data_IF_802724123547
#
_entry.id   IF_802724123547
#
_cell.length_a   1.000
_cell.length_b   1.000
_cell.length_c   1.000
_cell.angle_alpha   90.00
_cell.angle_beta   90.00
_cell.angle_gamma   90.00
#
_symmetry.space_group_name_H-M   'P 1'
#
loop_
_entity.id
_entity.type
_entity.pdbx_description
1 polymer ?
#
# COMPACT_ATOMS: atom_id res chain seq x y z
N UNK A 1 -59.89 20.21 -27.18
CA UNK A 1 -59.53 20.83 -25.96
C UNK A 1 -58.67 20.91 -25.34
N UNK A 2 -57.65 21.91 -25.16
CA UNK A 2 -57.74 23.57 -25.28
C UNK A 2 -58.24 24.14 -23.68
N UNK A 3 -56.96 25.11 -23.40
CA UNK A 3 -57.15 26.38 -22.40
C UNK A 3 -57.10 25.84 -21.19
N UNK A 4 -55.81 26.31 -20.67
CA UNK A 4 -55.04 27.86 -20.19
C UNK A 4 -56.41 28.90 -19.61
N UNK A 5 -55.56 29.32 -18.23
CA UNK A 5 -56.23 30.19 -16.90
C UNK A 5 -54.83 30.52 -16.28
N UNK A 6 -53.88 31.34 -16.30
CA UNK A 6 -53.79 32.50 -15.39
C UNK A 6 -54.12 32.80 -13.96
N UNK A 7 -53.51 33.63 -13.02
CA UNK A 7 -52.75 34.69 -12.58
C UNK A 7 -52.33 35.16 -11.03
N UNK A 8 -51.64 35.78 -11.11
CA UNK A 8 -51.45 36.96 -10.56
C UNK A 8 -50.78 36.53 -9.09
N UNK A 9 -49.27 37.28 -8.52
CA UNK A 9 -48.90 38.47 -8.12
C UNK A 9 -49.41 39.18 -6.51
N UNK A 10 -48.69 39.17 -5.78
CA UNK A 10 -48.23 40.05 -4.55
C UNK A 10 -47.25 40.04 -4.05
N UNK A 11 -45.55 40.86 -3.57
CA UNK A 11 -45.66 41.99 -3.46
C UNK A 11 -45.13 42.03 -1.86
N UNK A 12 -44.04 42.48 -1.26
CA UNK A 12 -43.39 42.57 -0.30
C UNK A 12 -44.45 43.22 0.99
N UNK A 13 -43.44 43.43 2.13
CA UNK A 13 -42.99 45.04 3.00
C UNK A 13 -41.63 44.65 3.31
N UNK A 14 -41.21 46.01 3.17
CA UNK A 14 -40.04 46.53 3.76
C UNK A 14 -40.24 46.99 5.24
N UNK A 15 -38.80 47.13 5.85
CA UNK A 15 -38.42 47.84 7.20
C UNK A 15 -37.13 48.43 7.43
N UNK A 16 -37.33 49.89 7.42
CA UNK A 16 -36.24 50.85 7.10
C UNK A 16 -36.25 51.07 8.81
N UNK A 17 -34.64 51.76 8.94
CA UNK A 17 -34.25 52.82 10.24
C UNK A 17 -33.31 52.19 10.72
N UNK A 18 -32.35 53.60 10.60
CA UNK A 18 -32.08 54.69 10.78
C UNK A 18 -30.45 55.01 10.66
N UNK A 19 -29.89 56.17 10.25
CA UNK A 19 -28.29 56.45 9.92
C UNK A 19 -28.63 57.48 11.58
N UNK A 20 -27.48 58.06 12.27
CA UNK A 20 -26.69 59.55 11.49
C UNK A 20 -25.46 59.56 11.45
N UNK A 21 -25.34 60.42 10.49
CA UNK A 21 -24.26 61.46 9.94
C UNK A 21 -22.94 61.50 10.94
N UNK A 22 -22.12 61.45 10.37
CA UNK A 22 -21.22 62.78 9.55
C UNK A 22 -19.92 63.26 10.13
N UNK A 23 -18.38 63.34 9.77
CA UNK A 23 -18.84 64.83 9.03
C UNK A 23 -17.05 64.72 8.01
N UNK A 24 -17.02 65.35 7.69
CA UNK A 24 -15.70 65.86 6.41
C UNK A 24 -14.22 66.29 7.04
N UNK A 25 -13.71 65.61 6.06
CA UNK A 25 -12.59 66.60 5.63
C UNK A 25 -12.04 67.39 6.40
N UNK A 26 -10.16 67.28 6.48
CA UNK A 26 -9.19 68.43 6.05
C UNK A 26 -7.87 67.67 5.71
N UNK A 27 -7.34 68.13 5.01
CA UNK A 27 -5.50 68.57 5.09
C UNK A 27 -5.19 69.10 5.69
N UNK A 28 -3.94 68.69 6.05
CA UNK A 28 -2.79 69.88 6.23
C UNK A 28 -1.71 68.84 6.65
N UNK A 29 -0.58 69.63 5.70
CA UNK A 29 0.93 69.19 5.96
C UNK A 29 1.36 69.62 7.22
N UNK A 30 2.26 68.21 7.54
CA UNK A 30 3.71 68.91 8.64
C UNK A 30 4.61 68.28 7.91
N UNK A 31 5.66 69.46 7.29
CA UNK A 31 7.62 68.67 6.98
C UNK A 31 7.84 68.36 7.93
N UNK A 32 8.99 68.00 7.88
CA UNK A 32 10.68 67.71 8.23
C UNK A 32 10.18 66.60 9.00
N UNK A 33 12.02 65.60 9.52
CA UNK A 33 13.14 65.67 8.64
C UNK A 33 13.64 64.48 8.39
N UNK A 34 14.93 64.56 7.09
CA UNK A 34 15.55 63.31 7.02
C UNK A 34 16.38 62.95 7.98
N UNK A 35 16.36 61.81 8.31
CA UNK A 35 17.34 60.89 8.95
C UNK A 35 18.17 59.97 8.39
N UNK A 36 18.94 59.93 8.09
CA UNK A 36 19.72 58.76 7.22
C UNK A 36 20.72 57.40 8.19
N UNK A 37 19.16 56.71 8.06
CA UNK A 37 20.20 55.43 8.72
C UNK A 37 20.64 54.45 7.80
N UNK A 38 21.82 54.55 7.70
CA UNK A 38 22.47 53.65 7.04
C UNK A 38 22.29 52.11 7.05
N UNK A 39 21.63 51.59 6.10
CA UNK A 39 21.80 50.44 5.52
C UNK A 39 22.87 49.61 5.89
N UNK A 40 23.21 48.24 6.42
CA UNK A 40 23.85 47.50 7.01
C UNK A 40 24.25 46.88 5.47
N UNK A 41 24.97 46.70 4.83
CA UNK A 41 25.30 45.71 3.44
C UNK A 41 25.92 44.35 4.36
N UNK A 42 25.07 44.05 4.34
CA UNK A 42 25.37 42.34 4.98
C UNK A 42 25.55 41.37 3.69
N UNK A 43 27.15 41.69 3.08
CA UNK A 43 28.05 40.96 2.17
C UNK A 43 28.23 39.70 3.11
N UNK A 44 27.30 38.96 2.46
CA UNK A 44 27.20 37.40 2.58
C UNK A 44 28.47 36.64 1.77
N UNK A 45 29.70 36.46 2.43
CA UNK A 45 30.75 35.82 1.55
C UNK A 45 30.41 34.12 1.08
N UNK A 46 30.54 33.99 0.11
CA UNK A 46 30.15 32.73 -0.64
C UNK A 46 31.08 32.05 -0.11
N UNK A 47 31.34 30.68 0.63
CA UNK A 47 32.43 29.89 0.31
C UNK A 47 32.29 28.90 -0.42
N UNK A 48 33.31 28.94 -1.39
CA UNK A 48 33.57 27.82 -2.24
C UNK A 48 34.26 26.57 -2.07
N UNK A 49 33.59 25.83 -1.23
CA UNK A 49 34.47 24.44 -1.15
C UNK A 49 34.28 23.58 -3.00
N UNK A 50 35.17 22.61 -3.38
CA UNK A 50 35.32 22.47 -3.83
C UNK A 50 34.64 20.96 -3.94
N UNK A 51 34.17 20.38 -4.90
CA UNK A 51 33.53 19.02 -4.99
C UNK A 51 34.45 18.42 -5.50
N UNK A 52 35.04 17.04 -4.31
CA UNK A 52 35.78 15.84 -5.20
C UNK A 52 34.56 14.71 -5.45
N UNK A 53 35.16 14.65 -6.79
CA UNK A 53 34.36 13.40 -7.49
C UNK A 53 35.02 11.86 -7.15
N UNK A 54 34.27 11.10 -6.70
CA UNK A 54 34.51 9.65 -6.33
C UNK A 54 34.84 8.95 -7.69
N UNK A 55 35.91 8.24 -8.29
CA UNK A 55 36.16 7.59 -9.58
C UNK A 55 35.45 6.11 -8.59
N UNK A 56 34.45 6.07 -10.01
CA UNK A 56 34.03 4.34 -9.33
C UNK A 56 34.81 3.63 -10.59
N UNK A 57 35.71 2.68 -9.79
CA UNK A 57 36.31 1.79 -10.64
C UNK A 57 35.46 0.28 -11.63
N UNK A 58 34.80 0.54 -12.75
CA UNK A 58 34.28 -0.68 -13.76
C UNK A 58 35.06 -1.65 -13.57
N UNK A 59 34.99 -2.91 -12.52
CA UNK A 59 35.23 -4.14 -12.54
C UNK A 59 34.45 -4.76 -13.76
N UNK A 60 35.03 -5.26 -14.56
CA UNK A 60 34.57 -6.07 -16.20
C UNK A 60 34.77 -8.04 -15.44
N UNK A 61 33.60 -8.33 -15.69
CA UNK A 61 33.51 -10.00 -15.75
C UNK A 61 32.56 -10.33 -16.82
N UNK A 62 33.52 -11.18 -17.85
CA UNK A 62 32.65 -11.82 -18.77
C UNK A 62 32.04 -13.08 -18.66
N UNK A 63 31.15 -13.27 -19.32
CA UNK A 63 30.86 -14.79 -19.85
C UNK A 63 30.01 -15.16 -20.97
N UNK A 64 30.81 -15.79 -21.62
CA UNK A 64 30.34 -15.81 -23.25
C UNK A 64 29.02 -16.79 -23.41
N UNK A 65 28.73 -16.82 -25.03
CA UNK A 65 27.86 -17.26 -25.44
C UNK A 65 27.34 -19.15 -25.22
N UNK A 66 25.74 -18.56 -25.56
CA UNK A 66 24.90 -20.08 -26.28
C UNK A 66 23.21 -19.61 -26.43
N UNK A 67 22.82 -19.91 -27.40
CA UNK A 67 21.96 -20.28 -27.95
C UNK A 67 20.24 -19.40 -27.90
N UNK A 68 19.74 -18.84 -28.54
CA UNK A 68 18.28 -17.96 -28.89
C UNK A 68 17.29 -19.62 -28.00
N UNK A 69 15.94 -18.36 -27.64
CA UNK A 69 14.98 -17.37 -27.79
C UNK A 69 14.77 -16.63 -26.86
N UNK A 70 14.46 -14.95 -27.78
CA UNK A 70 13.35 -14.29 -27.34
C UNK A 70 13.43 -13.40 -26.02
N UNK A 71 13.76 -12.26 -26.62
CA UNK A 71 13.10 -10.75 -25.58
C UNK A 71 14.11 -10.54 -24.85
N UNK A 72 15.25 -9.49 -25.04
CA UNK A 72 15.78 -8.86 -24.06
C UNK A 72 16.92 -7.36 -24.29
N UNK A 73 16.81 -6.45 -24.16
CA UNK A 73 17.62 -5.16 -23.65
C UNK A 73 19.04 -4.71 -24.29
N UNK A 74 19.36 -3.69 -24.33
CA UNK A 74 20.40 -2.68 -23.73
C UNK A 74 21.22 -2.06 -24.65
N UNK A 75 20.29 -1.40 -25.79
CA UNK A 75 20.65 -0.26 -26.20
C UNK A 75 19.49 0.78 -26.04
N UNK A 76 19.28 2.17 -25.71
CA UNK A 76 18.92 3.39 -26.22
C UNK A 76 18.54 3.06 -27.72
N UNK A 77 17.58 2.84 -28.10
CA UNK A 77 17.00 2.44 -29.31
C UNK A 77 16.80 3.91 -30.06
N UNK A 78 18.05 4.06 -31.32
CA UNK A 78 18.23 5.42 -31.46
C UNK A 78 16.29 6.03 -32.19
N UNK A 79 16.04 5.32 -32.56
CA UNK A 79 14.58 5.75 -33.23
C UNK A 79 13.55 6.30 -32.26
N UNK A 80 12.84 7.56 -32.77
CA UNK A 80 11.98 8.14 -32.28
C UNK A 80 10.61 7.65 -31.67
N UNK A 81 10.50 6.86 -32.51
CA UNK A 81 9.06 5.87 -32.46
C UNK A 81 8.78 5.27 -31.50
N UNK A 82 9.70 4.75 -30.40
CA UNK A 82 9.89 4.09 -29.33
C UNK A 82 9.63 4.18 -28.20
N UNK A 83 8.67 4.31 -27.62
CA UNK A 83 7.74 4.41 -26.58
C UNK A 83 7.62 3.83 -25.42
N UNK A 84 8.36 2.59 -25.61
CA UNK A 84 8.29 1.78 -24.78
C UNK A 84 8.58 2.03 -23.44
N UNK A 85 9.20 2.82 -23.14
CA UNK A 85 9.89 3.77 -21.85
C UNK A 85 8.91 4.11 -21.04
N UNK A 86 7.31 5.06 -21.88
CA UNK A 86 6.31 5.12 -21.81
C UNK A 86 5.39 5.00 -21.64
N UNK A 87 5.79 3.88 -22.34
CA UNK A 87 4.38 2.54 -22.47
C UNK A 87 4.74 1.79 -20.90
N UNK A 88 6.12 1.08 -20.56
CA UNK A 88 6.61 1.20 -19.00
C UNK A 88 6.55 1.91 -18.05
N UNK A 89 6.76 3.10 -17.55
CA UNK A 89 6.11 3.81 -17.00
C UNK A 89 4.65 4.05 -16.56
N UNK A 90 3.85 4.22 -17.38
CA UNK A 90 2.33 4.30 -17.34
C UNK A 90 1.62 3.16 -16.64
N UNK A 91 2.16 2.31 -17.13
CA UNK A 91 1.69 1.10 -16.82
C UNK A 91 2.01 0.51 -15.24
N UNK A 92 3.67 0.71 -14.66
CA UNK A 92 3.75 1.25 -13.63
C UNK A 92 3.14 1.51 -12.70
N UNK A 93 2.91 2.81 -13.14
CA UNK A 93 2.38 3.98 -12.07
C UNK A 93 0.91 3.49 -12.49
N UNK A 94 -0.06 2.68 -12.96
CA UNK A 94 -1.27 2.29 -13.07
C UNK A 94 -0.99 0.72 -12.15
N UNK A 95 -0.23 0.20 -12.44
CA UNK A 95 -0.12 -1.06 -11.37
C UNK A 95 0.03 -0.54 -9.94
N UNK A 96 1.15 0.51 -9.28
CA UNK A 96 1.42 1.01 -8.19
C UNK A 96 0.11 1.31 -7.58
N UNK A 97 -0.88 2.16 -8.27
CA UNK A 97 -2.04 2.54 -7.93
C UNK A 97 -3.06 1.86 -7.51
N UNK A 98 -3.45 0.65 -8.85
CA UNK A 98 -4.03 -0.14 -8.35
C UNK A 98 -4.10 -1.16 -6.76
N UNK A 99 -2.68 -1.05 -6.60
CA UNK A 99 -2.16 -2.23 -5.43
C UNK A 99 -2.40 -1.50 -4.57
N UNK A 100 -2.23 -0.03 -4.31
CA UNK A 100 -2.22 0.69 -3.53
C UNK A 100 -4.06 1.04 -2.88
N UNK A 101 -4.75 1.45 -3.54
CA UNK A 101 -5.84 1.16 -4.00
C UNK A 101 -6.86 -0.41 -3.40
N UNK A 102 -6.14 -1.11 -3.57
CA UNK A 102 -6.60 -2.74 -3.52
C UNK A 102 -6.09 -2.84 -1.73
N UNK A 103 -5.34 -2.60 -1.30
CA UNK A 103 -4.84 -2.63 -0.15
C UNK A 103 -5.88 -1.63 1.19
N UNK A 104 -6.40 -0.63 0.31
CA UNK A 104 -7.32 0.22 1.05
C UNK A 104 -8.59 0.10 0.99
N UNK A 105 -8.99 -0.99 -0.71
CA UNK A 105 -10.72 -1.73 -0.50
C UNK A 105 -10.93 -2.57 0.55
N UNK A 106 -9.78 -3.48 1.54
CA UNK A 106 -9.96 -4.08 1.98
C UNK A 106 -10.71 -3.97 3.82
N UNK A 107 -11.42 -2.98 4.03
CA UNK A 107 -12.40 -2.02 4.95
C UNK A 107 -11.54 -1.56 6.00
N UNK A 108 -10.67 -0.22 5.31
CA UNK A 108 -9.95 1.08 5.94
C UNK A 108 -9.48 0.87 6.70
N UNK A 109 -9.32 -0.26 8.18
CA UNK A 109 -8.16 -0.12 9.53
C UNK A 109 -7.77 -1.71 8.88
N UNK A 110 -8.80 -2.94 8.74
CA UNK A 110 -8.36 -3.95 8.99
C UNK A 110 -7.42 -4.88 7.46
N UNK A 111 -6.56 -4.63 7.34
CA UNK A 111 -5.75 -5.65 6.26
C UNK A 111 -5.18 -7.22 7.36
N UNK A 112 -5.36 -8.19 6.45
CA UNK A 112 -5.04 -9.46 6.66
C UNK A 112 -3.32 -9.53 7.44
N UNK A 113 -2.41 -8.89 6.59
CA UNK A 113 -1.39 -8.74 6.65
C UNK A 113 -0.86 -8.08 7.64
N UNK A 114 -1.67 -7.37 8.84
CA UNK A 114 -1.36 -6.43 9.75
C UNK A 114 -1.57 -7.48 10.99
N UNK A 115 -2.62 -8.48 10.87
CA UNK A 115 -3.02 -9.70 11.66
C UNK A 115 -1.68 -10.40 11.64
N UNK A 116 -1.08 -11.33 10.54
CA UNK A 116 -0.12 -11.87 10.34
C UNK A 116 1.07 -11.66 11.08
N UNK A 117 1.46 -9.87 10.54
CA UNK A 117 2.76 -9.12 11.54
C UNK A 117 2.65 -9.18 12.82
N UNK A 118 1.79 -9.29 13.64
CA UNK A 118 1.21 -9.11 15.00
C UNK A 118 2.37 -10.44 16.03
N UNK A 119 3.07 -9.78 16.83
CA UNK A 119 3.66 -10.54 17.42
C UNK A 119 2.77 -10.89 18.71
N UNK A 120 3.11 -12.49 19.55
CA UNK A 120 2.67 -13.02 20.40
C UNK A 120 3.34 -13.39 21.24
N UNK A 121 3.19 -12.87 22.32
CA UNK A 121 3.99 -13.48 23.65
C UNK A 121 3.39 -14.85 23.95
N UNK A 122 4.20 -16.26 23.61
CA UNK A 122 3.47 -17.64 24.25
C UNK A 122 3.88 -17.87 25.32
N UNK A 123 4.63 -17.39 26.33
CA UNK A 123 4.52 -17.57 27.57
C UNK A 123 4.70 -16.57 28.58
N UNK A 124 4.17 -15.94 29.66
CA UNK A 124 4.19 -14.91 30.56
C UNK A 124 5.31 -14.40 31.02
N UNK A 125 6.11 -15.39 30.81
CA UNK A 125 7.64 -15.24 31.48
C UNK A 125 8.91 -15.31 30.41
N UNK A 126 8.91 -16.25 29.50
CA UNK A 126 9.84 -15.65 28.20
C UNK A 126 9.69 -14.59 27.35
N UNK A 127 10.55 -13.94 27.00
CA UNK A 127 10.21 -12.50 25.94
C UNK A 127 10.45 -13.37 24.30
N UNK A 128 9.94 -14.36 24.47
CA UNK A 128 10.11 -15.15 23.23
C UNK A 128 8.79 -14.47 22.03
N UNK A 129 8.83 -13.96 21.09
CA UNK A 129 7.76 -13.18 20.56
C UNK A 129 7.86 -13.68 19.02
N UNK A 130 6.75 -14.44 18.53
CA UNK A 130 6.56 -15.41 17.19
C UNK A 130 5.12 -14.50 16.66
N UNK A 131 5.48 -14.50 15.50
CA UNK A 131 4.51 -13.86 14.48
C UNK A 131 3.23 -14.52 14.66
N UNK A 132 2.10 -13.70 14.35
CA UNK A 132 0.72 -14.68 14.31
C UNK A 132 0.59 -15.55 13.48
N UNK A 133 0.99 -15.12 12.27
CA UNK A 133 1.46 -15.44 10.86
C UNK A 133 1.82 -17.09 10.77
N UNK A 134 2.92 -17.20 11.59
CA UNK A 134 3.89 -18.44 11.67
C UNK A 134 2.90 -19.68 12.74
N UNK A 135 2.06 -18.74 14.07
CA UNK A 135 1.25 -20.04 14.47
C UNK A 135 -0.02 -19.99 14.23
N UNK A 136 -0.31 -19.47 13.26
CA UNK A 136 -2.26 -19.08 13.24
C UNK A 136 -2.37 -18.74 11.41
N UNK A 137 -3.02 -19.40 10.68
CA UNK A 137 -3.51 -19.10 9.43
C UNK A 137 -4.79 -18.20 9.64
N UNK A 138 -4.44 -17.23 8.92
CA UNK A 138 -5.85 -15.96 8.88
C UNK A 138 -6.49 -16.43 7.55
N UNK A 139 -7.58 -16.19 7.45
CA UNK A 139 -8.73 -16.99 6.47
C UNK A 139 -9.71 -15.67 6.80
N UNK A 140 -9.99 -14.56 5.48
CA UNK A 140 -11.03 -13.68 5.95
C UNK A 140 -12.39 -15.00 5.50
N UNK A 141 -13.10 -14.77 6.22
CA UNK A 141 -14.67 -15.21 5.52
C UNK A 141 -15.50 -14.01 5.20
N UNK A 142 -15.85 -14.94 4.26
CA UNK A 142 -16.70 -13.50 3.46
C UNK A 142 -17.69 -12.92 4.25
N UNK A 143 -17.77 -11.48 4.11
CA UNK A 143 -18.16 -10.35 4.89
C UNK A 143 -17.32 -9.70 5.79
N UNK A 144 -17.94 -9.39 6.82
CA UNK A 144 -17.04 -9.09 7.80
C UNK A 144 -16.62 -9.62 9.03
N UNK A 145 -15.68 -10.57 8.86
CA UNK A 145 -15.54 -11.81 9.57
C UNK A 145 -14.28 -12.04 9.20
N UNK A 146 -13.22 -12.72 10.16
CA UNK A 146 -12.12 -13.47 10.12
C UNK A 146 -11.86 -14.22 10.53
N UNK A 147 -11.91 -15.76 10.56
CA UNK A 147 -11.41 -16.25 11.27
C UNK A 147 -9.60 -16.84 11.29
N UNK A 148 -9.08 -17.49 12.52
CA UNK A 148 -8.15 -17.48 12.88
C UNK A 148 -8.13 -18.60 12.82
N UNK A 149 -7.11 -19.78 12.37
CA UNK A 149 -6.96 -20.96 13.02
C UNK A 149 -5.22 -21.36 13.02
N UNK A 150 -5.74 -21.57 14.72
CA UNK A 150 -4.49 -21.89 15.10
C UNK A 150 -3.81 -22.97 14.91
N UNK A 151 -2.62 -23.29 14.00
CA UNK A 151 -1.52 -23.99 13.76
C UNK A 151 -1.41 -25.05 15.14
N UNK A 152 -1.70 -26.66 15.20
CA UNK A 152 -1.13 -27.69 15.58
C UNK A 152 0.20 -27.39 15.76
N UNK A 153 1.89 -26.83 16.15
CA UNK A 153 2.68 -27.22 16.71
C UNK A 153 2.45 -28.32 16.71
N UNK A 154 2.05 -29.61 16.64
CA UNK A 154 2.88 -30.79 16.90
C UNK A 154 4.46 -30.43 17.27
N UNK A 155 4.98 -30.51 18.40
CA UNK A 155 6.24 -31.03 18.89
C UNK A 155 6.76 -32.29 17.63
N UNK A 156 7.30 -31.26 16.90
CA UNK A 156 7.81 -32.68 15.66
C UNK A 156 9.44 -32.52 15.80
N UNK A 157 9.67 -32.01 17.07
CA UNK A 157 10.91 -32.25 17.54
C UNK A 157 11.39 -33.90 18.23
N UNK A 158 10.62 -34.45 18.08
CA UNK A 158 10.67 -35.69 18.53
C UNK A 158 10.94 -36.90 17.86
N UNK A 159 10.59 -36.87 16.29
CA UNK A 159 11.04 -37.64 15.68
C UNK A 159 12.71 -37.14 14.60
N UNK A 160 13.65 -36.93 15.22
CA UNK A 160 14.68 -37.15 15.04
C UNK A 160 15.54 -37.89 16.09
N UNK A 161 15.12 -38.84 16.66
CA UNK A 161 15.57 -39.62 17.51
C UNK A 161 15.00 -41.20 17.13
N UNK A 162 13.95 -41.90 16.64
CA UNK A 162 13.53 -42.96 16.00
C UNK A 162 14.33 -43.66 15.04
N UNK A 163 14.94 -42.84 14.15
CA UNK A 163 15.50 -43.43 12.84
C UNK A 163 17.11 -43.99 13.21
N UNK A 164 17.24 -43.89 14.34
CA UNK A 164 18.90 -44.67 15.18
C UNK A 164 18.48 -46.08 15.78
N UNK A 165 17.40 -46.00 16.17
CA UNK A 165 17.34 -47.49 16.72
C UNK A 165 16.79 -49.02 15.70
N UNK A 166 16.40 -48.48 14.58
CA UNK A 166 16.16 -49.61 13.52
C UNK A 166 17.23 -50.12 12.61
N UNK A 167 18.58 -49.98 13.14
CA UNK A 167 19.63 -50.55 12.42
C UNK A 167 20.46 -51.63 13.47
N UNK A 168 19.70 -51.72 14.47
CA UNK A 168 20.19 -53.08 15.58
C UNK A 168 19.32 -54.41 16.00
N UNK A 169 18.32 -54.56 15.59
CA UNK A 169 17.25 -55.21 16.09
C UNK A 169 16.91 -55.68 14.87
N UNK A 170 18.04 -56.00 14.11
CA UNK A 170 17.38 -57.34 12.74
C UNK A 170 17.54 -58.39 12.84
N UNK A 171 17.77 -58.79 14.40
CA UNK A 171 19.11 -60.63 14.28
C UNK A 171 18.00 -61.11 15.24
N UNK A 172 17.50 -60.78 16.16
CA UNK A 172 16.39 -62.05 16.92
C UNK A 172 14.92 -62.07 17.16
N UNK A 173 14.37 -63.22 16.03
CA UNK A 173 13.55 -63.48 16.09
C UNK A 173 12.97 -64.15 17.11
N UNK A 174 12.44 -63.96 18.48
CA UNK A 174 11.96 -64.66 19.52
C UNK A 174 10.81 -63.08 19.61
N UNK A 175 9.70 -63.75 19.90
CA UNK A 175 8.15 -64.67 19.98
C UNK A 175 7.22 -63.51 20.56
N UNK A 176 6.52 -63.42 20.21
CA UNK A 176 4.92 -63.87 19.92
C UNK A 176 4.33 -62.55 20.79
N UNK A 177 5.02 -62.13 21.71
CA UNK A 177 4.24 -61.45 23.17
C UNK A 177 4.42 -59.73 22.56
N UNK A 178 4.62 -59.00 21.74
CA UNK A 178 4.57 -57.54 20.93
C UNK A 178 3.25 -57.49 19.75
N UNK A 179 2.47 -58.63 19.31
CA UNK A 179 1.19 -58.39 19.14
C UNK A 179 0.36 -57.76 19.78
N UNK A 180 0.44 -58.54 21.53
CA UNK A 180 -0.76 -57.84 22.28
C UNK A 180 -0.72 -56.63 22.57
N UNK A 181 0.89 -55.71 22.40
CA UNK A 181 0.85 -54.71 22.99
C UNK A 181 0.65 -54.04 21.87
N UNK A 182 0.60 -54.05 20.69
CA UNK A 182 0.52 -53.00 19.45
C UNK A 182 -1.22 -53.13 19.38
N UNK A 183 -1.66 -54.22 19.46
CA UNK A 183 -3.45 -53.86 19.03
C UNK A 183 -3.80 -53.12 20.71
N UNK A 184 -3.22 -53.04 21.65
CA UNK A 184 -3.46 -51.93 22.26
C UNK A 184 -2.82 -50.38 21.85
N UNK A 185 -1.76 -50.18 20.91
CA UNK A 185 -1.39 -48.92 20.55
C UNK A 185 -2.49 -48.33 19.28
N UNK A 186 -3.21 -48.73 18.74
CA UNK A 186 -3.52 -48.43 18.01
C UNK A 186 -5.54 -48.71 18.49
N UNK A 187 -6.14 -47.15 18.28
CA UNK A 187 -7.46 -46.67 18.48
C UNK A 187 -8.22 -46.87 20.04
N UNK A 188 -9.23 -45.90 20.26
CA UNK A 188 -9.40 -44.45 20.02
C UNK A 188 -9.58 -44.22 21.60
N UNK A 189 -10.06 -42.29 21.72
CA UNK A 189 -10.89 -41.90 22.90
C UNK A 189 -10.57 -41.93 24.01
N UNK A 190 -9.82 -40.93 24.23
CA UNK A 190 -10.32 -39.92 25.35
C UNK A 190 -9.15 -38.40 25.72
N UNK A 191 -10.11 -37.68 25.77
CA UNK A 191 -9.68 -35.98 24.94
C UNK A 191 -8.91 -35.39 26.15
N UNK A 192 -7.64 -35.44 26.04
CA UNK A 192 -6.63 -34.85 26.61
C UNK A 192 -7.13 -33.41 26.14
N UNK A 193 -7.98 -32.56 26.90
CA UNK A 193 -8.41 -31.34 26.74
C UNK A 193 -7.68 -30.56 27.45
N UNK A 194 -6.25 -30.46 27.44
CA UNK A 194 -5.65 -29.26 28.51
C UNK A 194 -4.39 -29.13 27.58
N UNK A 195 -3.46 -29.62 26.61
CA UNK A 195 -2.78 -28.79 25.74
C UNK A 195 -2.74 -27.46 24.94
N UNK A 196 -4.40 -27.95 24.48
CA UNK A 196 -4.74 -26.94 23.39
C UNK A 196 -4.96 -25.17 23.73
N UNK A 197 -5.44 -24.92 24.84
CA UNK A 197 -5.34 -24.06 25.28
C UNK A 197 -4.29 -22.94 25.81
N UNK A 198 -3.15 -23.51 25.24
CA UNK A 198 -2.01 -22.42 25.63
C UNK A 198 -1.60 -21.35 24.54
N UNK A 199 -1.99 -21.75 23.63
CA UNK A 199 -1.64 -20.79 22.57
C UNK A 199 -2.70 -19.80 22.14
N UNK A 200 -3.78 -20.29 23.08
CA UNK A 200 -5.50 -19.57 22.28
C UNK A 200 -5.59 -18.24 22.97
N UNK A 201 -5.13 -18.96 24.38
CA UNK A 201 -4.99 -17.31 25.42
C UNK A 201 -4.03 -16.15 24.86
N UNK A 202 -3.06 -16.64 24.81
CA UNK A 202 -1.79 -16.03 24.59
C UNK A 202 -2.39 -15.02 23.38
N UNK A 203 -2.75 -15.62 22.13
CA UNK A 203 -3.49 -15.38 20.69
C UNK A 203 -4.59 -14.10 20.95
N UNK A 204 -5.27 -14.48 21.72
CA UNK A 204 -6.88 -13.83 22.02
C UNK A 204 -5.92 -12.72 22.95
N UNK A 205 -5.54 -12.52 24.25
CA UNK A 205 -4.87 -11.29 24.75
C UNK A 205 -3.92 -10.41 23.79
N UNK A 206 -3.30 -11.31 22.58
CA UNK A 206 -2.55 -10.54 21.73
C UNK A 206 -2.93 -9.69 20.87
N UNK A 207 -4.02 -10.06 20.37
CA UNK A 207 -5.40 -9.81 19.34
C UNK A 207 -6.40 -8.41 20.08
N UNK A 208 -6.65 -7.99 21.77
CA UNK A 208 -6.92 -7.50 21.83
C UNK A 208 -6.39 -6.72 22.64
N UNK A 209 -5.19 -6.91 22.94
CA UNK A 209 -4.18 -5.97 23.59
C UNK A 209 -3.70 -4.95 21.84
N UNK A 210 -3.44 -5.58 20.89
CA UNK A 210 -3.33 -4.92 19.68
C UNK A 210 -3.97 -3.85 19.17
N UNK A 211 -3.66 -2.45 18.80
CA UNK A 211 -4.12 -1.48 18.55
C UNK A 211 -5.72 -1.67 17.28
N UNK A 212 -5.84 -2.56 16.92
CA UNK A 212 -6.83 -3.06 16.17
C UNK A 212 -8.10 -2.89 17.05
N UNK A 213 -8.40 -3.19 18.26
CA UNK A 213 -9.86 -3.24 18.70
C UNK A 213 -10.51 -3.93 18.29
N UNK A 214 -9.85 -5.56 18.52
CA UNK A 214 -11.23 -6.51 17.82
C UNK A 214 -11.02 -7.39 19.32
N UNK A 215 -12.63 -8.02 18.92
CA UNK A 215 -13.07 -8.69 20.17
C UNK A 215 -13.06 -9.98 19.31
N UNK A 216 -12.32 -11.37 19.44
CA UNK A 216 -12.09 -12.63 19.47
C UNK A 216 -13.01 -13.41 19.65
N UNK A 217 -13.59 -14.01 19.35
CA UNK A 217 -14.89 -15.34 19.89
C UNK A 217 -14.47 -16.65 19.38
N UNK A 218 -14.07 -17.22 20.09
CA UNK A 218 -14.26 -18.55 20.36
C UNK A 218 -15.20 -19.64 19.90
N UNK A 219 -14.95 -19.98 19.14
CA UNK A 219 -16.02 -21.14 18.49
C UNK A 219 -16.64 -21.84 19.39
N UNK A 220 -17.64 -22.03 19.88
CA UNK A 220 -18.37 -23.65 20.45
C UNK A 220 -17.70 -25.16 19.83
N UNK A 221 -17.66 -24.89 18.55
CA UNK A 221 -18.16 -26.14 17.98
C UNK A 221 -16.45 -26.55 17.59
N UNK A 222 -15.63 -25.64 17.23
CA UNK A 222 -13.82 -25.69 17.02
C UNK A 222 -12.87 -24.46 17.79
N UNK A 223 -12.64 -26.03 18.93
CA UNK A 223 -11.78 -25.55 19.91
C UNK A 223 -10.68 -24.62 19.17
N UNK A 224 -9.67 -24.83 17.86
CA UNK A 224 -8.83 -24.01 17.08
C UNK A 224 -9.10 -22.82 16.34
N UNK A 225 -10.62 -22.25 16.21
CA UNK A 225 -10.74 -21.43 15.66
C UNK A 225 -11.64 -20.20 16.01
N UNK A 226 -10.94 -19.20 15.76
CA UNK A 226 -11.33 -17.88 16.73
C UNK A 226 -11.95 -16.90 15.89
N UNK A 227 -13.21 -16.91 15.78
CA UNK A 227 -13.80 -15.75 14.68
C UNK A 227 -13.78 -14.68 15.16
N UNK A 228 -13.28 -13.23 14.29
CA UNK A 228 -13.22 -11.85 14.64
C UNK A 228 -14.27 -11.14 13.73
N UNK A 229 -14.91 -11.13 14.17
CA UNK A 229 -16.48 -9.67 13.63
C UNK A 229 -15.35 -8.41 13.66
N UNK A 230 -15.85 -7.99 12.33
CA UNK A 230 -15.03 -6.28 12.18
C UNK A 230 -15.94 -5.70 12.36
N UNK A 231 -16.16 -4.64 12.89
CA UNK A 231 -16.95 -3.40 13.19
C UNK A 231 -17.22 -2.94 12.00
N UNK A 232 -18.18 -1.73 11.79
CA UNK A 232 -18.81 -1.36 10.14
C UNK A 232 -17.03 -0.30 10.69
N UNK A 233 -17.14 0.40 9.16
CA UNK A 233 -15.81 0.82 8.99
C UNK A 233 -16.77 2.49 10.12
N UNK A 234 -15.72 3.37 10.76
CA UNK A 234 -16.49 4.40 11.14
C UNK A 234 -16.51 5.84 10.43
N UNK A 235 -16.82 7.06 9.76
CA UNK A 235 -16.38 7.89 9.69
C UNK A 235 -15.53 8.60 9.13
N UNK A 236 -14.29 8.50 10.27
CA UNK A 236 -13.37 8.67 10.36
C UNK A 236 -12.07 7.97 9.75
N UNK A 237 -12.84 7.29 9.17
CA UNK A 237 -11.43 6.01 9.16
C UNK A 237 -11.86 6.25 7.38
N UNK A 238 -13.22 6.55 7.03
CA UNK A 238 -13.28 6.58 5.79
C UNK A 238 -12.87 7.62 5.15
N UNK A 239 -12.81 8.84 5.57
CA UNK A 239 -11.89 10.09 5.17
C UNK A 239 -10.79 10.01 5.27
N UNK A 240 -10.19 9.27 6.27
CA UNK A 240 -8.48 8.54 6.14
C UNK A 240 -8.43 7.72 4.99
N UNK A 241 -8.76 6.72 4.50
CA UNK A 241 -9.17 6.29 3.45
C UNK A 241 -8.86 6.79 2.15
N UNK A 242 -10.04 7.77 2.25
CA UNK A 242 -10.00 8.55 0.91
C UNK A 242 -8.65 9.77 0.82
N UNK A 243 -8.57 10.01 1.62
CA UNK A 243 -7.10 10.67 1.79
C UNK A 243 -6.01 9.83 1.75
N UNK A 244 -5.68 8.56 1.65
CA UNK A 244 -4.58 8.27 1.33
C UNK A 244 -4.90 7.53 0.02
N UNK A 245 -6.13 7.64 -0.58
CA UNK A 245 -6.35 7.11 -1.93
C UNK A 245 -5.79 8.25 -2.40
N UNK A 246 -6.36 9.20 -2.49
CA UNK A 246 -5.73 10.69 -2.98
C UNK A 246 -4.56 10.67 -3.27
N UNK A 247 -3.80 10.21 -2.01
CA UNK A 247 -2.14 10.73 -1.61
C UNK A 247 -1.61 9.86 -3.00
N UNK A 248 -2.06 8.14 -3.21
CA UNK A 248 -1.65 7.60 -3.48
C UNK A 248 -1.90 7.64 -5.80
N UNK A 249 -2.80 8.52 -5.74
CA UNK A 249 -3.38 9.11 -7.57
C UNK A 249 -2.26 10.00 -7.57
N UNK A 250 -2.01 11.61 -6.77
CA UNK A 250 -1.06 11.96 -6.97
C UNK A 250 0.66 11.75 -7.19
N UNK A 251 0.78 10.63 -6.18
CA UNK A 251 2.22 9.82 -6.71
C UNK A 251 1.95 9.18 -7.94
N UNK A 252 0.48 8.19 -8.20
CA UNK A 252 1.22 7.74 -9.89
C UNK A 252 0.80 8.51 -10.60
N UNK A 253 0.02 10.01 -10.36
CA UNK A 253 -0.19 10.84 -11.59
C UNK A 253 0.97 11.86 -11.82
N UNK A 254 1.77 12.23 -11.13
CA UNK A 254 3.60 12.46 -10.91
C UNK A 254 4.56 11.46 -11.99
N UNK A 255 4.71 10.38 -11.47
CA UNK A 255 4.98 8.93 -12.31
C UNK A 255 5.02 8.94 -13.79
N UNK A 256 3.16 9.31 -14.49
CA UNK A 256 3.13 9.25 -15.76
C UNK A 256 3.53 10.98 -16.16
N UNK A 257 3.54 11.85 -15.59
CA UNK A 257 4.09 13.16 -16.14
C UNK A 257 5.78 13.31 -16.10
N UNK A 258 5.99 12.12 -15.26
CA UNK A 258 7.58 12.07 -15.15
C UNK A 258 8.57 11.33 -16.11
N UNK A 259 7.14 10.63 -16.46
CA UNK A 259 7.66 9.39 -17.27
C UNK A 259 7.35 10.23 -19.34
N UNK A 260 6.49 11.38 -19.20
CA UNK A 260 6.30 11.78 -20.59
C UNK A 260 7.75 13.22 -20.43
N UNK A 261 7.84 13.92 -19.36
CA UNK A 261 8.72 14.86 -19.28
C UNK A 261 10.26 13.84 -19.60
N UNK A 262 10.63 12.73 -19.23
CA UNK A 262 12.06 12.03 -20.01
C UNK A 262 11.56 11.99 -21.28
N UNK A 263 11.06 11.10 -22.06
CA UNK A 263 10.66 10.83 -23.20
C UNK A 263 10.70 12.27 -24.16
N UNK A 264 9.99 13.39 -23.63
CA UNK A 264 10.27 15.00 -24.18
C UNK A 264 11.39 15.06 -24.25
N UNK A 265 12.40 14.86 -23.55
CA UNK A 265 13.57 15.17 -23.44
C UNK A 265 14.52 14.42 -24.20
N UNK A 266 14.68 13.25 -24.35
CA UNK A 266 15.14 12.18 -25.46
C UNK A 266 15.04 12.37 -26.39
N UNK A 267 13.39 13.26 -26.46
CA UNK A 267 13.15 13.16 -28.46
C UNK A 267 13.75 14.74 -28.51
N UNK A 268 13.88 15.86 -27.88
CA UNK A 268 14.67 17.04 -27.77
C UNK A 268 16.07 16.92 -28.21
N UNK A 269 16.90 15.68 -26.85
CA UNK A 269 17.90 15.24 -27.75
C UNK A 269 18.37 14.74 -28.74
N UNK A 270 17.88 13.85 -29.25
CA UNK A 270 17.73 13.67 -30.87
C UNK A 270 18.00 14.46 -31.81
N UNK A 271 17.08 15.41 -31.42
CA UNK A 271 16.64 16.89 -31.90
C UNK A 271 18.42 17.67 -32.31
N UNK A 272 18.77 17.55 -30.92
CA UNK A 272 20.09 18.53 -31.22
C UNK A 272 21.01 17.76 -31.42
N UNK A 273 21.30 16.31 -31.38
CA UNK A 273 22.07 15.74 -32.13
C UNK A 273 22.06 15.69 -33.42
N UNK A 274 20.83 15.64 -33.90
CA UNK A 274 20.95 15.48 -35.39
C UNK A 274 20.62 13.84 -35.62
N UNK A 275 20.12 13.06 -35.27
CA UNK A 275 20.25 11.66 -34.97
C UNK A 275 19.07 11.25 -35.58
N UNK A 276 18.00 12.24 -35.90
CA UNK A 276 16.51 12.07 -36.50
C UNK A 276 15.75 13.06 -37.13
N UNK A 277 15.41 13.16 -38.42
CA UNK A 277 14.69 13.89 -39.31
C UNK A 277 13.60 14.52 -38.36
N UNK A 278 13.50 16.14 -38.15
CA UNK A 278 12.81 16.88 -37.52
C UNK A 278 11.16 16.77 -37.52
N UNK A 279 10.64 16.25 -38.95
CA UNK A 279 9.55 16.07 -39.06
C UNK A 279 8.84 14.84 -38.39
N UNK A 280 10.24 13.88 -38.26
CA UNK A 280 9.49 12.44 -37.24
C UNK A 280 9.50 12.69 -35.92
N UNK A 281 10.64 13.83 -35.29
CA UNK A 281 10.27 14.14 -33.87
C UNK A 281 9.18 15.02 -33.77
N UNK A 282 8.31 15.51 -34.28
CA UNK A 282 7.31 16.05 -34.45
C UNK A 282 6.06 15.25 -34.48
N UNK A 283 6.26 13.78 -35.36
CA UNK A 283 5.27 12.87 -35.16
C UNK A 283 5.11 12.05 -33.84
N UNK A 284 6.37 11.77 -33.39
CA UNK A 284 6.75 11.36 -32.46
C UNK A 284 5.80 11.88 -31.00
N UNK A 285 6.54 13.62 -30.97
CA UNK A 285 5.91 14.17 -29.95
C UNK A 285 4.63 14.01 -29.97
N UNK A 286 3.86 14.19 -31.18
CA UNK A 286 2.26 13.65 -31.02
C UNK A 286 1.33 12.71 -30.80
N UNK A 287 2.20 11.60 -31.22
CA UNK A 287 2.16 10.39 -30.77
C UNK A 287 2.12 9.49 -29.11
N UNK A 288 3.48 10.62 -28.78
CA UNK A 288 3.94 10.26 -27.30
C UNK A 288 2.51 11.38 -26.36
N UNK A 289 1.88 12.49 -26.91
CA UNK A 289 0.96 13.41 -26.28
C UNK A 289 -0.29 12.34 -26.13
N UNK A 290 -0.79 12.02 -27.28
CA UNK A 290 -1.87 11.01 -27.30
C UNK A 290 -1.61 9.46 -26.40
N UNK A 291 -0.97 9.33 -26.39
CA UNK A 291 -0.59 7.92 -25.21
C UNK A 291 -0.31 8.21 -23.59
N UNK A 292 -0.06 9.28 -23.46
CA UNK A 292 0.22 10.15 -22.26
C UNK A 292 -1.30 10.20 -21.38
N UNK A 293 -1.97 10.97 -22.48
CA UNK A 293 -3.43 11.35 -22.56
C UNK A 293 -4.53 10.34 -22.03
N UNK A 294 -4.18 9.03 -22.84
CA UNK A 294 -4.78 7.63 -22.65
C UNK A 294 -4.69 7.05 -21.11
N UNK A 295 -3.18 7.74 -20.83
CA UNK A 295 -2.10 6.84 -19.75
C UNK A 295 -3.07 7.54 -18.26
N UNK A 296 -3.09 9.00 -18.53
CA UNK A 296 -3.84 9.66 -17.24
C UNK A 296 -5.26 9.48 -17.44
N UNK A 297 -6.12 9.69 -18.52
CA UNK A 297 -7.48 9.44 -17.91
C UNK A 297 -7.31 7.59 -17.34
N UNK A 298 -6.75 6.43 -17.75
CA UNK A 298 -7.40 5.72 -17.18
C UNK A 298 -6.80 5.51 -15.92
N UNK A 299 -5.75 6.46 -15.06
CA UNK A 299 -5.03 6.39 -14.02
C UNK A 299 -6.12 7.03 -13.34
N UNK A 300 -7.27 8.18 -13.69
CA UNK A 300 -7.87 9.29 -13.05
C UNK A 300 -9.83 7.98 -13.22
N UNK A 301 -9.47 7.32 -13.88
CA UNK A 301 -10.95 6.32 -13.89
C UNK A 301 -11.06 5.38 -12.84
N UNK A 302 -9.69 4.55 -12.92
CA UNK A 302 -9.30 3.75 -11.65
C UNK A 302 -9.21 4.34 -10.44
N UNK A 303 -8.97 5.71 -9.69
CA UNK A 303 -9.15 6.49 -8.96
C UNK A 303 -10.70 6.54 -8.78
N UNK A 304 -11.69 7.39 -9.31
CA UNK A 304 -12.76 7.41 -9.08
C UNK A 304 -13.47 6.49 -9.20
N UNK A 305 -13.33 5.65 -9.64
CA UNK A 305 -14.20 4.22 -9.27
C UNK A 305 -13.93 3.83 -7.82
N UNK A 306 -12.19 3.91 -7.56
CA UNK A 306 -12.44 3.02 -6.47
C UNK A 306 -12.45 4.29 -4.98
N UNK A 307 -12.38 5.69 -4.91
CA UNK A 307 -13.07 6.73 -4.39
C UNK A 307 -14.95 6.34 -4.39
N UNK A 308 -15.47 6.00 -5.31
CA UNK A 308 -16.95 5.52 -4.83
C UNK A 308 -17.12 4.46 -4.55
N UNK A 309 -16.23 3.66 -4.95
CA UNK A 309 -16.65 2.20 -3.45
C UNK A 309 -15.73 2.16 -2.32
N UNK A 310 -14.98 3.38 -2.03
CA UNK A 310 -14.67 3.78 -0.60
C UNK A 310 -15.42 4.77 -0.05
N UNK A 311 -16.22 5.38 -0.27
CA UNK A 311 -17.25 6.22 0.12
C UNK A 311 -18.80 5.41 0.45
N UNK A 312 -18.90 4.50 -0.20
CA UNK A 312 -20.00 3.72 0.17
C UNK A 312 -19.89 2.83 0.57
N UNK A 313 -18.80 1.94 1.37
CA UNK A 313 -18.24 1.39 2.14
C UNK A 313 -18.38 1.39 3.59
#
# INVERSE_FOLDING_TARGET
MQRIITQSIRSFPSRLVAHPQGTQVFRHLCLLPRTQCAVPLNRREFAHSPALYKKKDKAKKASASASEPEESSSAPSEDPFDLSQLHNGISTAIARLKDDLSKLRAGGRFNTAVLESLRVQLSKDSKDSVRLGDLAQVVPKGGRMVTLLAAEEDVSSSCLTILIFSFFFFFFFFFFFLVAAWVCYYYPDEPTLIHFEQHLKPLTSAIVSSNLSLTPQPDPHNALQLNIPIPPPTKESRDKNVQAAKQAFEKAAGTVRDSRGAMHKRLQDMQKKKLARPDDVRKAHDQMEKVTDQGQKEVKDAFEGAKKTLEQA
#
